data_IF_786717227649
#
_entry.id   IF_786717227649
#
_cell.length_a   1.000
_cell.length_b   1.000
_cell.length_c   1.000
_cell.angle_alpha   90.00
_cell.angle_beta   90.00
_cell.angle_gamma   90.00
#
_symmetry.space_group_name_H-M   'P 1'
#
loop_
_entity.id
_entity.type
_entity.pdbx_description
1 polymer ?
#
# COMPACT_ATOMS: atom_id res chain seq x y z
N UNK A 1 -3.70 3.89 -24.58
CA UNK A 1 -2.52 4.30 -24.61
C UNK A 1 -2.61 5.81 -23.83
N UNK A 2 -1.65 5.97 -22.64
CA UNK A 2 -1.31 7.28 -21.72
C UNK A 2 -0.89 8.11 -22.58
N UNK A 3 -1.89 9.16 -23.04
CA UNK A 3 -1.56 10.26 -23.56
C UNK A 3 -0.41 11.48 -22.08
N UNK A 4 0.61 11.44 -22.57
CA UNK A 4 1.29 12.46 -21.28
C UNK A 4 1.65 13.33 -21.86
N UNK A 5 1.89 14.57 -22.96
CA UNK A 5 1.83 15.22 -23.80
C UNK A 5 0.54 15.89 -23.24
N UNK A 6 -0.20 15.07 -23.85
CA UNK A 6 -1.79 15.81 -23.65
C UNK A 6 -2.15 16.03 -22.42
N UNK A 7 -2.06 15.23 -21.35
CA UNK A 7 -2.41 15.05 -20.02
C UNK A 7 -1.38 16.68 -19.31
N UNK A 8 -0.34 16.93 -19.83
CA UNK A 8 0.36 18.21 -19.11
C UNK A 8 -0.43 19.84 -19.94
N UNK A 9 -0.94 19.01 -21.51
CA UNK A 9 -1.44 20.06 -22.00
C UNK A 9 -3.08 20.30 -21.27
N UNK A 10 -4.17 19.67 -21.26
CA UNK A 10 -4.71 19.84 -20.58
C UNK A 10 -4.89 20.35 -18.89
N UNK A 11 -3.85 19.77 -18.43
CA UNK A 11 -3.25 20.60 -16.87
C UNK A 11 -3.16 21.87 -16.93
N UNK A 12 -2.29 21.92 -18.05
CA UNK A 12 -1.47 23.44 -18.30
C UNK A 12 -3.02 24.12 -18.62
N UNK A 13 -3.73 23.84 -19.33
CA UNK A 13 -4.90 24.64 -19.91
C UNK A 13 -6.14 25.19 -18.95
N UNK A 14 -6.19 23.79 -18.09
CA UNK A 14 -6.75 24.22 -16.73
C UNK A 14 -6.59 25.06 -15.62
N UNK A 15 -5.05 24.94 -15.21
CA UNK A 15 -4.82 26.02 -14.86
C UNK A 15 -5.29 27.07 -15.56
N UNK A 16 -4.50 27.75 -16.52
CA UNK A 16 -5.41 28.60 -17.10
C UNK A 16 -6.50 29.26 -17.18
N UNK A 17 -6.91 28.67 -17.58
CA UNK A 17 -8.51 28.98 -17.20
C UNK A 17 -9.06 29.25 -15.51
N UNK A 18 -8.35 28.54 -14.41
CA UNK A 18 -8.80 28.86 -13.47
C UNK A 18 -8.26 30.33 -13.39
N UNK A 19 -6.89 30.97 -13.50
CA UNK A 19 -6.32 31.84 -13.03
C UNK A 19 -7.37 33.37 -14.44
N UNK A 20 -7.50 32.62 -15.36
CA UNK A 20 -8.19 34.06 -16.27
C UNK A 20 -10.10 34.08 -15.27
N UNK A 21 -10.16 33.38 -14.74
CA UNK A 21 -11.57 32.77 -13.62
C UNK A 21 -11.20 34.11 -12.46
N UNK A 22 -10.24 33.77 -11.47
CA UNK A 22 -9.99 33.69 -10.39
C UNK A 22 -9.45 35.32 -10.34
N UNK A 23 -8.55 35.68 -11.37
CA UNK A 23 -7.90 36.72 -11.46
C UNK A 23 -8.25 37.26 -13.15
N UNK A 24 -9.46 37.94 -13.18
CA UNK A 24 -10.05 38.67 -14.81
C UNK A 24 -9.25 39.61 -14.90
N UNK A 25 -9.18 40.28 -16.17
CA UNK A 25 -8.92 40.85 -16.36
C UNK A 25 -10.13 41.71 -17.93
N UNK A 26 -10.18 42.74 -17.75
CA UNK A 26 -11.41 43.37 -17.94
C UNK A 26 -11.15 43.35 -19.76
N UNK A 27 -9.91 44.45 -20.20
CA UNK A 27 -8.89 44.35 -21.37
C UNK A 27 -8.69 42.98 -22.04
N UNK A 28 -8.69 42.43 -23.73
CA UNK A 28 -8.89 41.53 -23.99
C UNK A 28 -7.27 41.37 -24.64
N UNK A 29 -6.96 42.55 -25.09
CA UNK A 29 -5.47 42.53 -25.48
C UNK A 29 -4.55 42.19 -24.11
N UNK A 30 -5.02 42.65 -23.09
CA UNK A 30 -4.20 42.42 -21.60
C UNK A 30 -4.05 40.93 -21.21
N UNK A 31 -5.46 40.62 -21.54
CA UNK A 31 -5.95 39.09 -20.98
C UNK A 31 -4.93 38.18 -21.88
N UNK A 32 -5.33 38.26 -23.55
CA UNK A 32 -3.88 37.65 -24.32
C UNK A 32 -2.64 37.51 -23.73
N UNK A 33 -1.94 38.69 -24.06
CA UNK A 33 -0.91 39.13 -23.71
C UNK A 33 -0.31 38.65 -22.54
N UNK A 34 -1.07 38.69 -21.32
CA UNK A 34 -0.82 37.93 -20.02
C UNK A 34 -0.89 35.96 -20.46
N UNK A 35 -1.77 35.65 -21.36
CA UNK A 35 -1.69 34.37 -21.53
C UNK A 35 -0.73 33.68 -22.18
N UNK A 36 -0.34 34.95 -23.03
CA UNK A 36 1.28 34.35 -24.47
C UNK A 36 2.15 34.31 -22.83
N UNK A 37 2.60 35.35 -22.15
CA UNK A 37 3.89 34.94 -20.74
C UNK A 37 3.10 34.23 -20.42
N UNK A 38 2.17 33.70 -19.52
CA UNK A 38 2.47 32.13 -18.86
C UNK A 38 2.23 30.83 -19.51
N UNK A 39 1.82 31.13 -21.10
CA UNK A 39 2.31 29.73 -22.11
C UNK A 39 4.23 29.56 -22.39
N UNK A 40 4.73 30.65 -21.58
CA UNK A 40 6.44 30.61 -21.92
C UNK A 40 6.92 29.64 -21.55
N UNK A 41 7.97 28.82 -21.30
CA UNK A 41 8.24 27.46 -20.92
C UNK A 41 8.67 28.49 -19.58
N UNK A 42 8.75 27.87 -18.42
CA UNK A 42 9.72 28.19 -17.56
C UNK A 42 8.68 29.42 -16.21
N UNK A 43 8.05 29.95 -16.83
CA UNK A 43 6.63 31.19 -16.34
C UNK A 43 5.54 29.92 -15.49
N UNK A 44 4.32 29.62 -16.27
CA UNK A 44 3.22 28.41 -15.62
C UNK A 44 3.44 27.19 -15.37
N UNK A 45 4.53 26.49 -16.24
CA UNK A 45 5.44 25.34 -16.70
C UNK A 45 6.57 25.43 -17.14
N UNK A 46 7.44 24.33 -16.71
CA UNK A 46 8.39 24.00 -17.71
C UNK A 46 7.66 23.28 -19.15
N UNK A 47 8.46 22.66 -19.95
CA UNK A 47 8.53 22.02 -21.40
C UNK A 47 8.36 20.18 -20.17
N UNK A 48 7.21 19.84 -20.93
CA UNK A 48 6.87 18.25 -20.40
C UNK A 48 8.45 17.25 -20.80
N UNK A 49 9.27 17.10 -19.75
CA UNK A 49 10.44 16.60 -19.32
C UNK A 49 10.01 14.89 -19.83
N UNK A 50 10.66 13.60 -20.64
CA UNK A 50 10.03 12.65 -21.23
C UNK A 50 11.33 12.08 -20.67
N UNK A 51 11.44 11.01 -19.58
CA UNK A 51 12.38 10.12 -19.50
C UNK A 51 12.28 8.63 -19.30
N UNK A 52 12.72 8.47 -20.46
CA UNK A 52 12.23 6.69 -20.62
C UNK A 52 13.09 6.43 -19.31
N UNK A 53 12.39 5.41 -19.02
CA UNK A 53 12.69 4.52 -17.22
C UNK A 53 13.12 2.78 -18.00
N UNK A 54 14.02 2.63 -17.91
CA UNK A 54 14.06 1.13 -18.28
C UNK A 54 13.81 0.24 -17.34
N UNK A 55 13.13 -0.87 -17.68
CA UNK A 55 12.71 -1.63 -17.28
C UNK A 55 13.70 -2.73 -16.05
N UNK A 56 13.46 -2.50 -14.93
CA UNK A 56 14.35 -3.05 -14.19
C UNK A 56 14.45 -5.05 -14.31
N UNK A 57 15.63 -5.40 -14.29
CA UNK A 57 15.75 -6.69 -14.55
C UNK A 57 15.11 -7.80 -13.97
N UNK A 58 14.05 -8.94 -14.35
CA UNK A 58 13.40 -9.89 -13.88
C UNK A 58 14.59 -10.69 -13.34
N UNK A 59 14.08 -11.60 -12.25
CA UNK A 59 14.33 -13.16 -11.84
C UNK A 59 13.77 -14.08 -12.92
N UNK A 60 14.71 -15.32 -13.71
CA UNK A 60 14.26 -15.65 -14.76
C UNK A 60 13.08 -16.73 -14.29
N UNK A 61 12.97 -16.68 -12.90
CA UNK A 61 11.86 -17.75 -12.09
C UNK A 61 10.95 -16.66 -11.87
N UNK A 62 9.39 -17.59 -11.53
CA UNK A 62 8.16 -16.78 -11.27
C UNK A 62 8.15 -17.09 -9.89
N UNK A 63 7.13 -16.34 -9.03
CA UNK A 63 7.11 -16.60 -7.54
C UNK A 63 6.34 -17.99 -7.29
N UNK A 64 5.55 -18.50 -8.57
CA UNK A 64 5.58 -20.12 -8.16
C UNK A 64 6.44 -21.24 -8.52
N UNK A 65 7.30 -20.98 -8.68
CA UNK A 65 9.08 -21.62 -9.25
C UNK A 65 9.85 -21.58 -8.01
N UNK A 66 9.64 -20.17 -7.33
CA UNK A 66 10.16 -20.43 -5.99
C UNK A 66 9.53 -21.16 -4.41
N UNK A 67 8.33 -21.68 -5.20
CA UNK A 67 7.46 -22.63 -3.90
C UNK A 67 8.17 -23.40 -3.83
N UNK A 68 8.42 -24.36 -5.52
CA UNK A 68 8.71 -25.56 -5.55
C UNK A 68 9.69 -25.91 -5.43
N UNK A 69 11.08 -24.79 -5.14
CA UNK A 69 12.52 -24.81 -4.88
C UNK A 69 12.56 -25.35 -3.40
N UNK A 70 13.64 -26.42 -3.70
CA UNK A 70 14.56 -27.79 -2.90
C UNK A 70 15.74 -27.17 -2.53
N UNK A 71 16.14 -27.63 -1.52
CA UNK A 71 17.73 -27.64 -0.77
C UNK A 71 17.92 -26.01 0.36
N UNK A 72 19.00 -26.36 0.68
CA UNK A 72 19.28 -25.39 1.71
C UNK A 72 19.36 -23.72 0.76
N UNK A 73 19.83 -23.46 -0.32
CA UNK A 73 19.60 -22.36 -1.34
C UNK A 73 18.56 -22.38 -1.61
N UNK A 74 17.74 -22.83 -1.94
CA UNK A 74 15.92 -22.24 -1.78
C UNK A 74 15.80 -20.93 -1.26
N UNK A 75 14.81 -20.35 -2.49
CA UNK A 75 14.89 -18.45 -2.07
C UNK A 75 14.10 -18.78 -0.94
N UNK A 76 12.82 -19.58 -0.38
CA UNK A 76 11.94 -19.39 0.29
C UNK A 76 12.62 -21.02 1.13
N UNK A 77 13.98 -21.52 1.57
CA UNK A 77 14.07 -22.28 2.20
C UNK A 77 13.79 -22.84 3.55
N UNK A 78 13.75 -21.53 4.19
CA UNK A 78 13.05 -20.79 5.90
C UNK A 78 11.68 -21.12 5.73
N UNK A 79 10.69 -21.60 4.80
CA UNK A 79 9.12 -21.27 4.84
C UNK A 79 8.96 -23.19 4.85
N UNK A 80 7.80 -23.41 5.79
CA UNK A 80 7.18 -24.83 5.60
C UNK A 80 6.38 -25.01 4.19
N UNK A 81 6.29 -25.71 3.51
CA UNK A 81 5.68 -26.01 2.38
C UNK A 81 4.27 -25.61 2.46
N UNK A 82 3.39 -25.24 3.85
CA UNK A 82 2.66 -24.97 3.58
C UNK A 82 2.05 -23.50 3.41
N UNK A 83 3.61 -22.67 4.46
CA UNK A 83 3.74 -21.25 4.37
C UNK A 83 3.87 -20.31 2.91
N UNK A 84 4.72 -21.49 2.04
CA UNK A 84 5.34 -20.70 0.80
C UNK A 84 4.08 -20.73 0.41
N UNK A 85 3.08 -21.42 -0.32
CA UNK A 85 1.81 -21.30 -0.89
C UNK A 85 0.60 -20.36 -0.24
N UNK A 86 0.48 -20.18 0.76
CA UNK A 86 0.20 -19.12 1.56
C UNK A 86 0.91 -17.73 1.04
N UNK A 87 2.17 -17.63 1.20
CA UNK A 87 2.48 -16.86 0.52
C UNK A 87 2.61 -16.34 -0.54
N UNK A 88 2.50 -17.52 -1.23
CA UNK A 88 2.53 -16.63 -3.12
C UNK A 88 0.79 -16.61 -3.25
N UNK A 89 -0.13 -17.12 -2.43
CA UNK A 89 -1.21 -16.55 -2.85
C UNK A 89 -1.66 -15.00 -2.15
N UNK A 90 -0.67 -14.65 -1.15
CA UNK A 90 -1.42 -13.78 -0.51
C UNK A 90 -0.94 -12.33 -0.96
N UNK A 91 0.70 -12.60 -1.64
CA UNK A 91 1.66 -11.93 -2.66
C UNK A 91 0.58 -11.36 -3.70
N UNK A 92 0.12 -12.63 -4.40
CA UNK A 92 -1.04 -12.80 -5.40
C UNK A 92 -2.66 -10.95 -5.32
N UNK A 93 -2.96 -11.17 -4.20
CA UNK A 93 -4.25 -10.55 -3.45
C UNK A 93 -4.36 -8.66 -4.16
N UNK A 94 -3.02 -8.42 -4.26
CA UNK A 94 -2.99 -7.07 -4.58
C UNK A 94 -1.65 -6.27 -4.12
N UNK A 95 -0.38 -7.28 -3.69
CA UNK A 95 0.82 -6.72 -4.01
C UNK A 95 1.57 -6.80 -5.02
N UNK A 96 1.63 -8.08 -5.62
CA UNK A 96 2.03 -8.15 -7.05
C UNK A 96 1.16 -8.34 -8.17
N UNK A 97 1.45 -7.45 -9.18
CA UNK A 97 0.23 -7.20 -9.92
C UNK A 97 -0.22 -8.77 -10.70
N UNK A 98 -1.01 -8.88 -11.81
CA UNK A 98 -1.20 -10.30 -12.49
C UNK A 98 -1.13 -9.28 -14.38
N UNK A 99 -0.32 -10.23 -14.77
CA UNK A 99 -0.39 -9.98 -16.18
C UNK A 99 -1.92 -10.23 -16.82
N UNK A 100 -2.09 -9.87 -18.27
CA UNK A 100 -2.85 -10.25 -18.99
C UNK A 100 -3.71 -11.56 -19.03
N UNK A 101 -2.77 -12.74 -18.78
CA UNK A 101 -3.03 -13.66 -18.75
C UNK A 101 -3.41 -14.70 -17.32
N UNK A 102 -3.81 -14.12 -16.20
CA UNK A 102 -3.79 -13.55 -14.78
C UNK A 102 -2.64 -14.29 -13.90
N UNK A 103 -1.34 -14.44 -14.46
CA UNK A 103 0.30 -14.86 -13.68
C UNK A 103 0.48 -13.61 -13.47
N UNK A 104 1.14 -14.02 -11.82
CA UNK A 104 1.68 -12.76 -11.25
C UNK A 104 3.19 -12.14 -11.83
N UNK A 105 3.26 -11.20 -12.36
CA UNK A 105 4.53 -10.35 -12.85
C UNK A 105 5.86 -11.30 -12.04
N UNK A 106 6.94 -11.68 -12.69
CA UNK A 106 7.62 -11.82 -12.12
C UNK A 106 8.78 -10.89 -11.69
N UNK A 107 8.98 -11.55 -10.49
CA UNK A 107 10.17 -10.39 -9.86
C UNK A 107 10.97 -9.98 -10.13
N UNK A 108 11.52 -9.00 -9.75
CA UNK A 108 12.75 -8.00 -10.27
C UNK A 108 13.88 -9.00 -9.19
N UNK A 109 15.04 -8.85 -10.11
CA UNK A 109 16.41 -9.88 -8.81
C UNK A 109 16.42 -9.29 -7.87
N UNK A 110 16.69 -7.90 -7.71
CA UNK A 110 16.83 -7.27 -5.96
C UNK A 110 15.72 -7.91 -5.39
N UNK A 111 14.23 -8.26 -5.61
CA UNK A 111 13.20 -8.48 -4.66
C UNK A 111 13.49 -10.17 -4.67
N UNK A 112 14.09 -11.09 -5.54
CA UNK A 112 14.61 -12.33 -4.96
C UNK A 112 15.26 -12.38 -4.13
N UNK A 113 16.75 -11.75 -4.04
CA UNK A 113 18.03 -11.39 -3.57
C UNK A 113 17.76 -10.65 -2.01
N UNK A 114 16.90 -10.10 -2.11
CA UNK A 114 16.45 -9.18 -0.39
C UNK A 114 15.57 -10.56 -0.02
N UNK A 115 13.97 -10.74 -0.36
CA UNK A 115 13.69 -11.60 0.17
C UNK A 115 14.48 -13.22 0.64
N UNK A 116 15.22 -13.85 0.05
CA UNK A 116 16.30 -15.00 0.02
C UNK A 116 17.23 -14.37 1.75
N UNK A 117 17.84 -13.47 1.23
CA UNK A 117 18.65 -12.62 2.68
C UNK A 117 17.31 -12.36 3.97
N UNK A 118 16.53 -11.78 3.82
CA UNK A 118 15.61 -11.46 5.18
C UNK A 118 14.81 -12.76 5.54
N UNK A 119 14.76 -13.74 5.08
CA UNK A 119 14.58 -14.77 5.66
C UNK A 119 15.28 -15.71 6.13
N UNK A 120 17.05 -15.14 6.38
CA UNK A 120 17.53 -15.70 6.95
C UNK A 120 18.16 -14.92 8.06
N UNK A 121 18.78 -15.57 9.40
CA UNK A 121 19.13 -14.93 10.38
C UNK A 121 20.04 -14.31 10.00
N UNK A 122 20.26 -12.71 10.78
CA UNK A 122 21.76 -11.90 10.76
C UNK A 122 21.83 -11.42 9.53
N UNK A 123 21.30 -11.52 8.37
CA UNK A 123 21.68 -11.04 7.01
C UNK A 123 20.63 -9.66 6.46
N UNK A 124 21.25 -8.79 7.04
CA UNK A 124 20.75 -6.97 6.82
C UNK A 124 20.87 -6.99 4.97
N UNK A 125 19.80 -6.37 4.46
CA UNK A 125 19.59 -6.19 2.84
C UNK A 125 19.91 -4.34 2.64
N UNK A 126 20.30 -3.98 1.93
CA UNK A 126 20.49 -2.58 1.55
C UNK A 126 20.01 -2.83 -0.27
N UNK A 127 19.18 -2.21 -0.45
CA UNK A 127 18.38 -1.77 -1.89
C UNK A 127 18.06 -0.17 -2.24
N UNK A 128 19.87 -0.17 -3.39
CA UNK A 128 19.88 0.66 -3.76
C UNK A 128 19.41 0.70 -5.47
N UNK A 129 18.13 1.51 -5.53
CA UNK A 129 17.45 1.63 -7.08
C UNK A 129 16.59 2.63 -7.17
N UNK A 130 16.26 2.86 -8.29
CA UNK A 130 15.20 4.36 -8.56
C UNK A 130 14.06 3.81 -8.16
N UNK A 131 12.89 5.11 -8.38
CA UNK A 131 11.76 5.38 -8.06
C UNK A 131 10.73 4.11 -9.14
N UNK A 132 9.93 3.28 -8.79
CA UNK A 132 9.28 2.63 -9.68
C UNK A 132 9.77 0.82 -10.03
N UNK A 133 10.90 0.94 -8.90
CA UNK A 133 12.09 -0.48 -9.08
C UNK A 133 11.27 -1.44 -8.63
N UNK A 134 10.45 -1.12 -8.05
CA UNK A 134 9.63 -2.31 -6.87
C UNK A 134 10.36 -2.32 -5.57
N UNK A 135 11.11 -1.31 -4.60
CA UNK A 135 11.45 -1.05 -3.71
C UNK A 135 10.75 -1.86 -2.72
N UNK A 136 9.68 -1.02 -2.54
CA UNK A 136 8.78 -1.54 -1.66
C UNK A 136 8.44 -3.31 -0.80
N UNK A 137 8.28 -3.42 -2.07
CA UNK A 137 8.09 -5.11 -2.71
C UNK A 137 9.31 -5.86 -2.18
N UNK A 138 10.52 -5.66 -2.53
CA UNK A 138 11.63 -6.01 -1.91
C UNK A 138 11.88 -6.06 -0.36
N UNK A 139 11.24 -5.49 0.52
CA UNK A 139 11.26 -5.36 2.29
C UNK A 139 10.36 -5.77 2.37
N UNK A 140 8.97 -5.73 1.94
CA UNK A 140 7.56 -6.43 2.25
C UNK A 140 7.40 -7.81 1.97
N UNK A 141 8.30 -8.62 1.15
CA UNK A 141 8.22 -9.75 0.87
C UNK A 141 8.75 -10.53 2.07
N UNK A 142 10.31 -10.51 2.17
CA UNK A 142 10.53 -10.69 3.60
C UNK A 142 9.52 -11.03 4.80
N UNK A 143 9.05 -9.85 4.99
CA UNK A 143 7.94 -9.26 6.50
C UNK A 143 7.04 -10.01 6.16
N UNK A 144 6.30 -10.14 4.71
CA UNK A 144 5.26 -11.12 4.84
C UNK A 144 5.60 -12.52 5.32
N UNK A 145 6.07 -13.22 4.10
CA UNK A 145 6.80 -14.53 4.35
C UNK A 145 7.30 -14.97 5.89
N UNK A 146 7.72 -13.85 6.20
CA UNK A 146 8.14 -14.32 7.84
C UNK A 146 6.76 -14.62 8.79
N UNK A 147 5.67 -13.81 8.50
CA UNK A 147 4.74 -13.59 9.59
C UNK A 147 3.77 -14.78 9.08
N UNK A 148 3.58 -14.83 7.72
CA UNK A 148 3.14 -16.45 7.45
C UNK A 148 3.52 -17.84 7.68
N UNK A 149 5.39 -17.78 7.98
CA UNK A 149 5.53 -18.92 8.17
C UNK A 149 5.06 -19.02 9.86
N UNK A 150 5.10 -17.88 10.98
CA UNK A 150 4.58 -17.52 12.28
C UNK A 150 3.40 -18.06 12.70
N UNK A 151 2.30 -17.65 11.59
CA UNK A 151 0.80 -17.82 10.95
C UNK A 151 0.72 -19.46 11.01
N UNK A 152 1.64 -20.03 10.21
CA UNK A 152 1.05 -21.20 9.69
C UNK A 152 1.65 -22.53 10.19
N UNK A 153 2.63 -22.43 11.65
CA UNK A 153 3.47 -23.04 12.37
C UNK A 153 2.24 -24.41 12.94
N UNK A 154 2.39 -25.70 13.16
CA UNK A 154 1.28 -26.14 14.06
C UNK A 154 1.70 -25.95 14.93
N UNK A 155 3.00 -25.66 16.25
CA UNK A 155 3.22 -25.29 17.48
C UNK A 155 3.45 -23.50 17.02
N UNK A 156 2.65 -23.39 17.90
CA UNK A 156 3.05 -21.87 18.54
C UNK A 156 2.38 -21.45 16.92
N UNK A 157 1.95 -21.59 16.08
CA UNK A 157 0.97 -20.59 14.74
C UNK A 157 -0.37 -19.80 15.66
N UNK A 158 -1.06 -19.57 14.91
CA UNK A 158 -1.81 -18.30 15.01
C UNK A 158 -3.06 -19.31 15.20
N UNK A 159 -3.97 -19.19 16.21
CA UNK A 159 -5.63 -20.03 16.38
C UNK A 159 -6.24 -19.33 15.31
N UNK A 160 -6.85 -20.42 14.51
CA UNK A 160 -8.30 -19.79 13.66
C UNK A 160 -8.88 -18.67 14.72
N UNK A 161 -9.11 -17.27 14.13
CA UNK A 161 -10.08 -16.28 14.72
C UNK A 161 -11.25 -17.01 14.72
N UNK A 162 -12.12 -16.72 15.99
CA UNK A 162 -13.54 -16.62 16.12
C UNK A 162 -14.37 -16.66 14.76
N UNK A 163 -15.74 -16.93 14.28
CA UNK A 163 -16.77 -17.25 13.50
C UNK A 163 -16.99 -15.34 13.51
N UNK A 164 -17.21 -14.79 12.65
CA UNK A 164 -17.26 -13.17 12.44
C UNK A 164 -15.89 -12.61 13.05
N UNK A 165 -15.34 -13.00 13.19
CA UNK A 165 -14.30 -11.80 13.94
C UNK A 165 -14.07 -10.49 12.89
N UNK A 166 -14.43 -10.45 11.40
CA UNK A 166 -14.27 -9.49 10.35
C UNK A 166 -15.77 -8.97 10.54
N UNK A 167 -16.25 -9.48 10.99
CA UNK A 167 -18.33 -9.23 10.47
C UNK A 167 -18.11 -7.59 11.26
N UNK A 168 -19.25 -6.66 10.36
CA UNK A 168 -19.64 -5.43 10.78
C UNK A 168 -19.65 -4.96 11.96
N UNK A 169 -20.45 -6.16 12.86
CA UNK A 169 -20.42 -5.87 14.54
C UNK A 169 -19.26 -5.68 15.07
N UNK A 170 -17.95 -6.15 14.70
CA UNK A 170 -16.89 -6.44 15.75
C UNK A 170 -15.87 -5.19 14.97
N UNK A 171 -16.49 -4.27 14.44
CA UNK A 171 -16.14 -3.10 13.88
C UNK A 171 -15.60 -1.99 14.78
N UNK A 172 -14.08 -2.06 14.96
CA UNK A 172 -13.91 -0.74 16.16
C UNK A 172 -14.20 0.48 16.15
N UNK A 173 -14.63 0.93 14.99
CA UNK A 173 -15.16 1.95 14.60
C UNK A 173 -17.23 2.54 14.83
N UNK A 174 -17.47 1.04 14.99
CA UNK A 174 -19.13 0.92 15.64
C UNK A 174 -19.19 1.51 16.89
N UNK A 175 -20.07 1.90 17.71
CA UNK A 175 -20.15 1.75 19.41
C UNK A 175 -21.43 0.64 19.63
N UNK A 176 -21.13 0.49 20.66
CA UNK A 176 -22.03 -0.62 21.43
C UNK A 176 -23.46 -0.51 20.81
N UNK A 177 -24.01 0.94 20.54
CA UNK A 177 -25.32 0.87 19.51
C UNK A 177 -25.58 0.37 18.18
N UNK A 178 -23.75 -0.24 17.41
CA UNK A 178 -23.83 -0.78 16.29
C UNK A 178 -23.74 0.46 15.30
N UNK A 179 -23.94 1.88 15.44
CA UNK A 179 -23.99 2.71 14.49
C UNK A 179 -22.65 3.35 14.78
N UNK A 180 -22.01 3.79 13.15
CA UNK A 180 -20.20 4.65 13.52
C UNK A 180 -19.96 5.72 14.43
N UNK A 181 -19.34 5.70 15.15
CA UNK A 181 -18.47 6.40 16.12
C UNK A 181 -18.60 7.73 15.97
N UNK A 182 -18.57 7.93 14.26
CA UNK A 182 -18.55 9.30 13.80
C UNK A 182 -19.41 9.51 12.86
N UNK A 183 -19.67 10.93 12.74
CA UNK A 183 -21.15 11.02 11.94
C UNK A 183 -20.88 12.01 11.06
N UNK A 184 -21.11 12.26 9.65
CA UNK A 184 -20.52 13.52 8.78
C UNK A 184 -21.46 14.65 9.32
N UNK A 185 -20.88 15.76 9.26
CA UNK A 185 -22.00 17.29 9.69
C UNK A 185 -22.41 18.06 8.59
N UNK A 186 -22.99 18.68 8.45
CA UNK A 186 -23.36 19.39 7.35
C UNK A 186 -22.37 19.95 6.53
N UNK A 187 -21.43 20.30 7.14
CA UNK A 187 -20.33 20.74 5.95
C UNK A 187 -19.77 19.47 5.51
N UNK A 188 -20.09 18.23 6.03
CA UNK A 188 -19.40 17.18 5.00
C UNK A 188 -17.90 16.96 6.10
N UNK A 189 -17.77 17.45 7.45
CA UNK A 189 -16.75 16.79 7.88
C UNK A 189 -17.14 15.87 8.81
N UNK A 190 -16.42 14.86 9.79
CA UNK A 190 -16.82 13.52 10.37
C UNK A 190 -16.51 14.34 11.90
N UNK A 191 -17.61 14.24 12.45
CA UNK A 191 -17.90 14.32 13.81
C UNK A 191 -17.78 13.42 14.41
N UNK A 192 -17.01 13.30 15.75
CA UNK A 192 -17.24 11.81 16.69
C UNK A 192 -18.38 12.55 17.39
N UNK A 193 -19.65 11.33 17.64
CA UNK A 193 -20.63 11.52 18.68
C UNK A 193 -20.20 11.79 20.44
N UNK A 194 -20.82 12.73 21.28
CA UNK A 194 -20.80 13.36 22.31
C UNK A 194 -20.11 12.79 23.35
N UNK A 195 -20.67 10.94 23.10
CA UNK A 195 -20.37 10.45 24.75
C UNK A 195 -19.34 9.24 24.28
N UNK A 196 -18.69 9.70 22.93
CA UNK A 196 -17.44 9.17 22.54
C UNK A 196 -16.44 10.24 22.86
N UNK A 197 -16.62 11.70 22.74
CA UNK A 197 -15.53 12.60 23.04
C UNK A 197 -15.58 12.59 24.53
N UNK A 198 -16.52 12.31 25.76
CA UNK A 198 -16.32 12.37 26.83
C UNK A 198 -15.05 11.68 27.46
N UNK A 199 -14.75 10.13 26.10
CA UNK A 199 -14.00 9.28 26.90
C UNK A 199 -12.19 8.94 26.21
N UNK A 200 -12.23 10.58 25.54
CA UNK A 200 -10.67 10.84 24.60
C UNK A 200 -9.44 11.06 25.78
N UNK A 201 -9.86 11.15 27.47
CA UNK A 201 -8.58 11.34 27.60
C UNK A 201 -7.45 10.37 27.89
N UNK A 202 -6.29 10.73 27.34
CA UNK A 202 -5.13 9.87 26.70
C UNK A 202 -4.91 8.50 27.75
N UNK A 203 -5.06 8.89 29.01
CA UNK A 203 -5.60 7.81 30.16
C UNK A 203 -6.51 6.48 29.85
N UNK A 204 -7.47 7.11 29.56
CA UNK A 204 -8.98 6.45 29.68
C UNK A 204 -9.15 5.78 28.27
N UNK A 205 -8.54 5.73 27.50
CA UNK A 205 -8.67 4.98 25.79
C UNK A 205 -8.89 3.37 26.03
N UNK A 206 -9.94 3.19 26.63
CA UNK A 206 -9.85 1.86 27.10
C UNK A 206 -11.35 0.82 26.33
N UNK A 207 -11.50 1.49 25.76
CA UNK A 207 -13.12 1.02 25.21
C UNK A 207 -12.97 1.16 23.14
N UNK A 208 -12.03 0.86 22.61
CA UNK A 208 -12.26 1.24 21.51
C UNK A 208 -10.81 0.53 20.78
N UNK A 209 -10.63 -0.90 21.47
CA UNK A 209 -9.17 -1.28 20.61
C UNK A 209 -9.80 -2.14 19.22
N UNK A 210 -9.16 -1.86 17.88
CA UNK A 210 -8.98 -2.46 17.06
C UNK A 210 -9.47 -4.13 16.91
N UNK A 211 -8.80 -4.51 18.02
CA UNK A 211 -8.64 -5.83 18.23
C UNK A 211 -8.68 -6.63 19.36
N UNK A 212 -10.27 -6.34 20.03
CA UNK A 212 -10.57 -6.33 21.42
C UNK A 212 -10.79 -7.84 21.30
N UNK A 213 -11.28 -8.42 20.40
CA UNK A 213 -11.76 -9.95 20.56
C UNK A 213 -10.03 -10.73 20.29
N UNK A 214 -9.21 -10.28 19.75
CA UNK A 214 -7.63 -11.15 19.51
C UNK A 214 -7.24 -11.52 20.89
N UNK A 215 -6.71 -12.78 20.96
CA UNK A 215 -6.28 -13.31 22.10
C UNK A 215 -5.32 -14.13 21.83
N UNK A 216 -4.03 -13.80 20.90
CA UNK A 216 -2.83 -13.60 20.67
C UNK A 216 -1.87 -12.73 21.24
N UNK A 217 -0.77 -12.72 22.17
CA UNK A 217 -0.24 -11.68 22.65
C UNK A 217 0.46 -10.89 22.10
N UNK A 218 -0.15 -9.59 22.41
CA UNK A 218 0.25 -8.08 21.47
C UNK A 218 1.82 -8.26 21.59
N UNK A 219 2.16 -8.07 20.44
CA UNK A 219 3.65 -7.49 19.97
C UNK A 219 3.54 -7.01 18.56
N UNK A 220 4.64 -6.51 18.83
CA UNK A 220 5.26 -6.01 17.05
C UNK A 220 6.28 -6.73 16.49
N UNK A 221 5.47 -7.29 15.39
CA UNK A 221 6.36 -8.59 13.91
C UNK A 221 6.89 -7.09 13.09
N UNK A 222 7.15 -6.57 12.37
CA UNK A 222 7.28 -5.14 11.62
C UNK A 222 7.00 -3.64 12.01
N UNK A 223 8.50 -2.97 11.73
CA UNK A 223 8.30 -1.17 12.22
C UNK A 223 9.06 -1.24 10.47
N UNK A 224 7.95 -0.46 10.28
CA UNK A 224 8.42 0.23 8.97
C UNK A 224 8.57 1.65 8.94
N UNK A 225 9.56 2.34 8.64
CA UNK A 225 9.73 3.72 9.04
C UNK A 225 9.91 4.26 7.58
N UNK A 226 8.95 5.16 7.11
CA UNK A 226 8.86 6.40 5.90
C UNK A 226 9.36 7.47 6.62
N UNK A 227 10.46 8.70 5.52
CA UNK A 227 10.88 9.62 6.03
C UNK A 227 9.42 10.89 6.10
N UNK A 228 8.67 10.42 5.77
CA UNK A 228 7.21 11.70 5.43
C UNK A 228 5.69 10.55 4.95
N UNK A 229 4.84 11.81 6.19
CA UNK A 229 3.22 11.12 6.59
C UNK A 229 2.43 10.75 5.26
N UNK A 230 2.58 11.55 4.26
CA UNK A 230 2.11 11.90 3.00
C UNK A 230 2.68 9.93 2.02
N UNK A 231 3.97 9.18 2.24
CA UNK A 231 4.49 8.52 1.89
C UNK A 231 3.61 6.79 2.94
N UNK A 232 3.53 7.55 4.27
CA UNK A 232 3.08 6.35 4.83
C UNK A 232 1.71 6.07 4.32
N UNK A 233 0.71 7.35 3.92
CA UNK A 233 -0.73 7.10 3.66
C UNK A 233 -0.91 6.07 2.74
N UNK A 234 0.22 6.78 1.22
CA UNK A 234 0.04 5.93 0.27
C UNK A 234 0.37 4.37 0.52
N UNK A 235 1.61 4.18 1.33
CA UNK A 235 1.81 3.02 1.64
C UNK A 235 0.68 1.96 2.00
N UNK A 236 -0.01 2.88 3.08
CA UNK A 236 -1.05 1.96 4.12
C UNK A 236 -2.07 1.96 3.22
N UNK A 237 -2.23 2.23 2.27
CA UNK A 237 -3.68 2.18 0.71
C UNK A 237 -3.62 1.04 0.28
N UNK A 238 -2.31 0.42 -0.27
CA UNK A 238 -1.43 -0.33 -1.06
C UNK A 238 -1.39 -1.44 -0.26
N UNK A 239 -1.26 -1.48 1.22
CA UNK A 239 -1.19 -2.78 2.40
C UNK A 239 -2.70 -3.13 2.24
N UNK A 240 -3.31 -2.17 2.40
CA UNK A 240 -5.03 -2.45 2.82
C UNK A 240 -5.46 -2.91 1.90
N UNK A 241 -5.36 -2.84 0.46
CA UNK A 241 -5.99 -3.59 -0.65
C UNK A 241 -4.92 -5.38 -0.22
N UNK A 242 -3.77 -5.00 -0.14
CA UNK A 242 -2.66 -6.37 -0.37
C UNK A 242 -3.62 -7.55 0.75
N UNK A 243 -3.87 -6.67 1.58
CA UNK A 243 -3.88 -7.91 3.17
C UNK A 243 -5.56 -7.63 3.70
N UNK A 244 -6.39 -7.09 3.14
CA UNK A 244 -8.00 -6.89 3.47
C UNK A 244 -8.88 -6.97 2.42
N UNK A 245 -8.18 -7.11 0.97
CA UNK A 245 -9.26 -7.74 0.39
C UNK A 245 -10.03 -8.84 0.40
N UNK A 246 -11.05 -8.99 -0.18
CA UNK A 246 -12.24 -10.17 -0.42
C UNK A 246 -10.78 -11.61 -0.47
N UNK A 247 -10.17 -11.21 -1.74
CA UNK A 247 -9.46 -12.77 -2.28
C UNK A 247 -8.49 -13.03 -1.00
N UNK A 248 -8.13 -11.77 0.19
CA UNK A 248 -6.73 -12.28 0.69
C UNK A 248 -7.51 -12.57 2.02
N UNK A 249 -8.57 -12.20 2.57
CA UNK A 249 -9.53 -13.12 3.32
C UNK A 249 -9.79 -14.66 2.94
N UNK A 250 -10.09 -14.49 1.49
CA UNK A 250 -10.83 -16.18 1.55
C UNK A 250 -9.08 -17.21 0.99
N UNK A 251 -8.28 -16.31 0.68
CA UNK A 251 -6.94 -17.11 0.58
C UNK A 251 -5.77 -17.65 1.69
N UNK A 252 -6.75 -16.67 2.57
CA UNK A 252 -5.78 -16.93 4.55
C UNK A 252 -7.09 -17.82 5.40
N UNK A 253 -8.12 -18.18 5.11
CA UNK A 253 -9.46 -18.85 5.35
C UNK A 253 -8.92 -19.85 5.93
#
# INVERSE_FOLDING_TARGET
MHDPIGAFSRIRAFYLSYLDTASRLEPADIREDRRKLLMKTGTLCTSPLLEPLPSWETDGRSFEDLVSEEGEDAVLASLSPKARRAFVDLIGCGLIDRDEHGALHRPYGHQVTMLKRGLRDGQAGIVTSGTGSGKTEAFLLPILASIIEEATRDKGGWPKPKSGYLSLENRWWRGQDGQPMAKRNHQGEYELKEDIKKGLNWDDYTGYEQRHNEQRPAAIRALILYPMNALVEDQMTRLRMALDSQNARDALD
#
